data_IF_074825299364
#
_entry.id   IF_074825299364
#
_cell.length_a   1.000
_cell.length_b   1.000
_cell.length_c   1.000
_cell.angle_alpha   90.00
_cell.angle_beta   90.00
_cell.angle_gamma   90.00
#
_symmetry.space_group_name_H-M   'P 1'
#
loop_
_entity.id
_entity.type
_entity.pdbx_description
1 polymer ?
#
# COMPACT_ATOMS: atom_id res chain seq x y z
N UNK A 1 -8.95 -8.57 -7.43
CA UNK A 1 -9.64 -7.34 -8.07
C UNK A 1 -8.91 -6.23 -8.30
N UNK A 2 -9.03 -5.00 -8.65
CA UNK A 2 -7.77 -4.21 -9.35
C UNK A 2 -7.56 -2.93 -8.22
N UNK A 3 -6.57 -2.77 -7.47
CA UNK A 3 -6.33 -1.90 -6.68
C UNK A 3 -6.28 -0.46 -7.18
N UNK A 4 -6.80 0.60 -6.12
CA UNK A 4 -7.31 1.96 -7.23
C UNK A 4 -5.87 2.87 -6.61
N UNK A 5 -5.26 3.84 -7.44
CA UNK A 5 -4.27 4.17 -7.47
C UNK A 5 -4.39 5.57 -7.44
N UNK A 6 -4.47 6.81 -6.62
CA UNK A 6 -4.74 8.25 -7.00
C UNK A 6 -3.81 9.21 -6.08
N UNK A 7 -3.91 10.33 -6.72
CA UNK A 7 -2.67 11.33 -6.15
C UNK A 7 -3.59 11.95 -4.51
N UNK A 8 -3.08 11.68 -3.20
CA UNK A 8 -3.56 12.05 -2.18
C UNK A 8 -4.13 13.80 -2.22
N UNK A 9 -4.96 14.08 -1.79
CA UNK A 9 -5.40 15.76 -1.49
C UNK A 9 -4.42 16.66 -1.23
N UNK A 10 -3.85 17.85 -1.72
CA UNK A 10 -3.02 19.11 -1.15
C UNK A 10 -1.67 18.09 -0.96
N UNK A 11 -1.21 16.95 -1.97
CA UNK A 11 -0.31 16.41 -2.01
C UNK A 11 0.50 16.69 -3.36
N UNK A 12 1.67 17.53 -4.00
CA UNK A 12 2.37 18.04 -4.94
C UNK A 12 1.90 16.01 -5.95
N UNK A 13 1.40 17.05 -7.42
CA UNK A 13 1.37 16.06 -8.24
C UNK A 13 2.91 15.47 -9.19
N UNK A 14 3.99 16.33 -8.75
CA UNK A 14 5.21 16.79 -9.51
C UNK A 14 6.54 15.66 -8.91
N UNK A 15 6.79 14.65 -9.86
CA UNK A 15 7.85 13.82 -9.23
C UNK A 15 9.08 14.61 -8.62
N UNK A 16 9.91 14.69 -7.37
CA UNK A 16 10.74 14.63 -7.28
C UNK A 16 12.12 13.70 -7.08
N UNK A 17 13.54 14.21 -7.77
CA UNK A 17 14.30 13.18 -8.54
C UNK A 17 15.45 13.55 -7.40
N UNK A 18 16.08 12.71 -6.50
CA UNK A 18 17.03 13.04 -5.80
C UNK A 18 17.88 12.01 -6.65
N UNK A 19 18.76 12.23 -7.31
CA UNK A 19 19.57 11.55 -8.14
C UNK A 19 18.94 10.95 -9.15
N UNK A 20 18.76 9.68 -9.34
CA UNK A 20 18.63 8.89 -10.35
C UNK A 20 16.75 8.33 -9.64
N UNK A 21 17.18 8.16 -8.62
CA UNK A 21 15.96 8.03 -7.71
C UNK A 21 14.41 8.77 -7.93
N UNK A 22 12.96 8.35 -7.72
CA UNK A 22 12.28 9.53 -8.10
C UNK A 22 11.41 8.92 -7.09
N UNK A 23 10.64 10.35 -6.25
CA UNK A 23 9.09 9.59 -5.05
C UNK A 23 8.06 10.12 -5.59
N UNK A 24 7.17 9.46 -4.97
CA UNK A 24 6.00 9.47 -5.27
C UNK A 24 4.95 9.52 -4.17
N UNK A 25 4.10 10.27 -3.80
CA UNK A 25 3.19 10.25 -3.07
C UNK A 25 1.51 9.43 -3.70
N UNK A 26 0.90 8.33 -3.09
CA UNK A 26 0.07 7.21 -3.47
C UNK A 26 -1.06 7.25 -2.86
N UNK A 27 -2.39 7.74 -3.02
CA UNK A 27 -3.44 6.90 -2.37
C UNK A 27 -3.99 6.01 -2.96
N UNK A 28 -4.17 4.54 -1.84
CA UNK A 28 -4.19 3.25 -2.42
C UNK A 28 -5.86 2.92 -1.66
N UNK A 29 -6.50 2.85 -2.46
CA UNK A 29 -8.01 2.20 -1.84
C UNK A 29 -7.86 0.43 -2.46
N UNK A 30 -8.24 0.01 -1.00
CA UNK A 30 -8.21 -1.92 -1.44
C UNK A 30 -9.55 -1.84 -1.88
N UNK A 31 -10.15 -3.13 -2.01
CA UNK A 31 -11.05 -3.63 -2.76
C UNK A 31 -12.18 -4.42 -1.85
N UNK A 32 -13.13 -4.81 -2.04
CA UNK A 32 -14.24 -5.40 -0.86
C UNK A 32 -14.21 -6.82 -1.06
N UNK A 33 -12.91 -7.46 -1.83
CA UNK A 33 -12.66 -8.81 -1.97
C UNK A 33 -10.83 -9.05 -1.13
N UNK A 34 -10.55 -8.96 -0.39
CA UNK A 34 -9.25 -9.30 0.51
C UNK A 34 -8.26 -10.71 -0.81
N UNK A 35 -7.39 -10.34 -0.93
CA UNK A 35 -6.54 -11.73 -1.34
C UNK A 35 -5.61 -11.68 -0.20
N UNK A 36 -5.69 -12.94 -0.04
CA UNK A 36 -4.08 -13.57 1.07
C UNK A 36 -2.75 -13.43 0.42
N UNK A 37 -2.15 -12.74 1.07
CA UNK A 37 -0.94 -12.42 0.77
C UNK A 37 -1.03 -11.00 0.70
N UNK A 38 -2.31 -9.83 0.48
CA UNK A 38 -2.59 -8.44 0.19
C UNK A 38 -2.80 -8.48 -1.43
N UNK A 39 -2.47 -6.96 -1.52
CA UNK A 39 -3.18 -6.63 -3.10
C UNK A 39 -2.01 -6.42 -4.16
N UNK A 40 -1.90 -5.92 -5.18
CA UNK A 40 -0.91 -6.36 -5.88
C UNK A 40 -0.41 -5.11 -5.99
N UNK A 41 0.82 -5.27 -6.01
CA UNK A 41 1.10 -2.88 -6.31
C UNK A 41 2.35 -3.02 -6.64
N UNK A 42 2.41 -3.50 -7.73
CA UNK A 42 3.75 -3.15 -8.80
C UNK A 42 4.17 -1.46 -9.05
N UNK A 43 5.86 -2.28 -8.65
CA UNK A 43 6.98 -1.09 -9.31
C UNK A 43 5.60 -0.51 -10.29
N UNK A 44 5.41 -0.88 -11.68
CA UNK A 44 4.82 -0.69 -13.17
C UNK A 44 3.41 0.34 -12.50
N UNK A 45 2.74 -0.12 -11.65
CA UNK A 45 1.61 -0.03 -11.25
C UNK A 45 1.59 1.65 -10.84
N UNK A 46 3.34 1.51 -9.71
CA UNK A 46 3.48 3.11 -9.08
C UNK A 46 4.04 3.88 -10.12
N UNK A 47 4.60 3.65 -11.19
CA UNK A 47 4.87 4.44 -12.20
C UNK A 47 6.52 4.21 -12.27
N UNK A 48 6.98 3.18 -11.40
CA UNK A 48 8.62 3.30 -11.52
C UNK A 48 8.88 1.49 -12.28
N UNK A 49 9.99 1.37 -12.58
CA UNK A 49 11.04 0.09 -12.64
C UNK A 49 11.13 -0.88 -11.77
N UNK A 50 11.77 -0.01 -10.72
CA UNK A 50 11.65 -0.71 -8.96
C UNK A 50 11.26 -0.20 -8.46
N UNK A 51 10.84 -0.39 -7.51
CA UNK A 51 10.73 -0.07 -5.79
C UNK A 51 11.73 -0.09 -5.09
N UNK A 52 12.30 0.67 -4.12
CA UNK A 52 13.33 1.21 -3.27
C UNK A 52 12.90 0.98 -1.85
N UNK A 53 11.76 2.25 -1.77
CA UNK A 53 10.77 1.89 -0.36
C UNK A 53 9.68 2.30 -0.68
N UNK A 54 8.50 1.80 0.81
CA UNK A 54 7.74 2.11 1.00
C UNK A 54 7.20 2.19 2.11
N UNK A 55 6.60 3.74 2.34
CA UNK A 55 6.19 3.68 3.88
C UNK A 55 4.72 3.79 3.59
N UNK A 56 3.84 3.03 3.94
CA UNK A 56 2.07 2.88 4.01
C UNK A 56 2.09 3.28 5.18
N UNK A 57 0.65 3.56 5.37
CA UNK A 57 -0.21 4.36 6.44
C UNK A 57 -1.48 4.08 6.18
N UNK A 58 -2.24 3.45 6.94
CA UNK A 58 -3.48 3.66 6.84
C UNK A 58 -4.17 5.20 7.56
N UNK A 59 -5.23 5.68 6.88
CA UNK A 59 -5.97 6.67 7.11
C UNK A 59 -6.67 6.72 8.00
N UNK A 60 -7.76 6.29 8.50
CA UNK A 60 -8.60 6.08 9.32
C UNK A 60 -9.76 4.53 9.54
N UNK A 61 -8.77 3.38 9.78
CA UNK A 61 -9.40 2.17 9.65
C UNK A 61 -8.40 1.31 10.56
N UNK A 62 -7.90 1.63 11.63
CA UNK A 62 -7.08 0.64 12.61
C UNK A 62 -6.06 -0.41 12.19
N UNK A 63 -6.34 -0.67 10.85
CA UNK A 63 -5.22 -1.69 9.57
C UNK A 63 -3.52 -1.15 9.82
N UNK A 64 -2.88 -2.05 10.11
CA UNK A 64 -1.25 -1.16 9.67
C UNK A 64 -1.03 -2.47 8.40
N UNK A 65 -1.23 -1.44 7.08
CA UNK A 65 -0.66 -1.66 5.90
C UNK A 65 1.02 -1.67 6.00
N UNK A 66 1.70 -3.00 5.25
CA UNK A 66 2.51 -3.39 4.97
C UNK A 66 2.98 -4.12 3.27
N UNK A 67 3.94 -3.92 3.03
CA UNK A 67 4.60 -4.04 1.57
C UNK A 67 5.34 -4.66 1.68
N UNK A 68 4.91 -6.17 0.58
CA UNK A 68 5.93 -7.22 0.50
C UNK A 68 7.01 -7.12 -0.69
N UNK A 69 8.15 -6.59 -0.09
CA UNK A 69 9.05 -6.69 -1.69
C UNK A 69 9.27 -7.74 -2.18
N UNK A 70 9.32 -9.18 -1.84
CA UNK A 70 9.38 -10.29 -2.52
C UNK A 70 7.81 -10.69 -3.87
N UNK A 71 6.83 -10.44 -2.74
CA UNK A 71 5.51 -10.52 -4.09
C UNK A 71 4.99 -9.27 -4.51
N UNK A 72 5.65 -7.94 -4.08
CA UNK A 72 5.27 -6.86 -4.98
C UNK A 72 3.63 -6.40 -4.34
N UNK A 73 3.47 -6.81 -3.08
CA UNK A 73 1.90 -6.89 -2.63
C UNK A 73 1.93 -5.95 -1.81
N UNK A 74 0.64 -5.46 -0.98
CA UNK A 74 0.51 -4.41 -0.17
C UNK A 74 -0.58 -5.43 0.86
N UNK A 75 -0.29 -5.72 1.96
CA UNK A 75 -0.92 -6.63 2.93
C UNK A 75 -1.82 -5.75 4.17
N UNK A 76 -2.45 -6.00 4.61
CA UNK A 76 -3.01 -5.54 6.17
C UNK A 76 -3.44 -6.52 6.69
N UNK A 77 -2.65 -5.63 8.03
CA UNK A 77 -3.11 -6.20 9.56
C UNK A 77 -4.06 -6.21 10.33
N UNK A 78 -4.38 -6.73 11.24
CA UNK A 78 -4.70 -6.66 12.48
C UNK A 78 -4.56 -6.76 13.98
N UNK A 79 -4.69 -6.54 14.79
CA UNK A 79 -4.89 -6.69 16.19
C UNK A 79 -5.56 -8.21 16.29
N UNK A 80 -4.89 -9.08 16.70
CA UNK A 80 -5.94 -10.99 17.36
C UNK A 80 -5.48 -10.22 18.84
N UNK A 81 -6.35 -11.40 19.02
CA UNK A 81 -6.90 -11.28 20.85
C UNK A 81 -5.78 -12.24 21.84
N UNK A 82 -4.54 -12.26 21.19
CA UNK A 82 -3.67 -12.94 21.82
C UNK A 82 -2.03 -12.72 22.21
N UNK A 83 -2.34 -11.66 21.88
CA UNK A 83 -0.31 -10.90 22.47
C UNK A 83 0.46 -11.22 21.42
N UNK A 84 0.16 -11.87 20.17
CA UNK A 84 0.91 -12.41 18.67
C UNK A 84 1.24 -10.70 18.12
N UNK A 85 2.25 -11.19 16.83
CA UNK A 85 2.32 -10.24 16.43
C UNK A 85 1.09 -9.90 15.71
N UNK A 86 1.18 -9.19 14.63
CA UNK A 86 -0.78 -8.44 14.61
C UNK A 86 -1.32 -9.98 12.84
N UNK A 87 -2.16 -9.94 13.10
CA UNK A 87 -2.46 -10.96 12.21
C UNK A 87 -3.02 -10.38 10.79
N UNK A 88 -3.10 -11.31 9.83
CA UNK A 88 -2.71 -10.82 8.19
C UNK A 88 -4.42 -10.65 8.47
N UNK A 89 -5.22 -9.54 7.83
CA UNK A 89 -6.62 -10.08 7.32
C UNK A 89 -7.13 -11.12 6.81
N UNK A 90 -8.25 -11.59 7.09
CA UNK A 90 -8.36 -12.66 6.12
C UNK A 90 -9.14 -12.91 4.82
N UNK A 91 -8.73 -13.91 4.23
CA UNK A 91 -9.57 -14.22 2.52
C UNK A 91 -10.98 -13.30 2.65
N UNK A 92 -11.24 -12.61 1.41
CA UNK A 92 -12.19 -12.20 1.18
C UNK A 92 -13.13 -11.26 2.23
N UNK A 93 -12.45 -10.72 3.00
CA UNK A 93 -13.00 -9.83 3.95
C UNK A 93 -13.14 -8.52 3.52
N UNK A 94 -14.47 -7.83 3.65
CA UNK A 94 -14.36 -6.34 2.57
C UNK A 94 -13.42 -5.61 3.44
N UNK A 95 -12.87 -5.01 2.56
CA UNK A 95 -12.22 -3.56 2.92
C UNK A 95 -11.53 -2.46 2.69
N UNK A 96 -13.12 -2.74 1.61
CA UNK A 96 -13.02 -1.41 0.08
C UNK A 96 -13.48 0.17 1.18
N UNK A 97 -13.70 0.07 2.23
CA UNK A 97 -13.16 1.26 2.87
C UNK A 97 -11.74 1.84 3.73
N UNK A 98 -10.63 0.67 3.67
CA UNK A 98 -9.79 1.17 3.55
C UNK A 98 -8.77 2.06 2.95
N UNK A 99 -8.48 2.67 3.38
CA UNK A 99 -7.42 3.34 2.88
C UNK A 99 -5.90 3.76 2.92
N UNK A 100 -4.92 3.99 2.57
CA UNK A 100 -3.69 4.03 2.93
C UNK A 100 -2.87 5.13 1.85
N UNK A 101 -2.21 5.67 2.22
CA UNK A 101 -1.03 6.88 1.85
C UNK A 101 0.26 6.39 1.78
N UNK A 102 0.87 6.08 0.80
CA UNK A 102 2.21 5.57 0.31
C UNK A 102 2.88 6.73 0.31
N UNK A 103 4.31 6.96 0.61
CA UNK A 103 5.42 7.33 0.35
C UNK A 103 6.49 6.51 -0.40
N UNK A 104 6.10 6.24 -1.86
CA UNK A 104 7.39 5.52 -2.26
C UNK A 104 8.22 5.38 -2.83
N UNK A 105 9.51 5.08 -2.91
CA UNK A 105 10.71 5.77 -3.42
C UNK A 105 11.04 4.53 -4.74
N UNK A 106 11.25 5.21 -5.82
CA UNK A 106 12.04 3.95 -6.85
C UNK A 106 12.54 4.58 -7.93
N UNK A 107 13.16 3.95 -9.17
CA UNK A 107 13.66 4.17 -10.26
C UNK A 107 12.50 3.40 -11.38
#
# INVERSE_FOLDING_TARGET
>A
MALTVATPEGAPTETGVPGNMKFRIVKITFDSSYASGGEALTATTLGFGTVALVIAQAEDSGYVAQYDYTNSTLALYEAGADAAALDEVANTTDVSAVIVRCLVMGR
#
